data_IF_570527576600
#
_entry.id   IF_570527576600
#
_cell.length_a   1.000
_cell.length_b   1.000
_cell.length_c   1.000
_cell.angle_alpha   90.00
_cell.angle_beta   90.00
_cell.angle_gamma   90.00
#
_symmetry.space_group_name_H-M   'P 1'
#
loop_
_entity.id
_entity.type
_entity.pdbx_description
1 polymer ?
#
# COMPACT_ATOMS: atom_id res chain seq x y z
N UNK A 1 37.96 -8.45 -3.32
CA UNK A 1 37.08 -7.73 -2.49
C UNK A 1 36.87 -8.71 -1.05
N UNK A 2 37.17 -8.06 0.11
CA UNK A 2 36.69 -8.67 0.96
C UNK A 2 35.50 -8.55 1.04
N UNK A 3 34.55 -9.74 1.21
CA UNK A 3 32.76 -10.03 1.23
C UNK A 3 32.25 -9.99 2.47
N UNK A 4 31.81 -8.89 2.64
CA UNK A 4 31.34 -8.86 4.43
C UNK A 4 29.87 -9.62 4.66
N UNK A 5 29.46 -10.33 4.91
CA UNK A 5 28.32 -11.33 5.07
C UNK A 5 27.13 -10.55 5.71
N UNK A 6 25.91 -10.32 5.19
CA UNK A 6 24.80 -9.68 6.41
C UNK A 6 24.80 -10.01 6.99
N UNK A 7 24.70 -11.71 7.18
CA UNK A 7 24.22 -11.94 8.56
C UNK A 7 25.72 -11.92 9.61
N UNK A 8 27.12 -11.56 9.39
CA UNK A 8 27.46 -10.96 10.35
C UNK A 8 27.47 -9.82 11.39
N UNK A 9 26.19 -8.71 10.47
CA UNK A 9 26.21 -7.67 11.32
C UNK A 9 25.11 -7.92 12.06
N UNK A 10 25.03 -6.83 13.00
CA UNK A 10 24.40 -6.57 14.24
C UNK A 10 22.55 -6.69 13.64
N UNK A 11 21.80 -7.83 14.27
CA UNK A 11 20.57 -7.89 14.24
C UNK A 11 19.87 -6.91 13.67
N UNK A 12 19.47 -5.73 14.20
CA UNK A 12 19.14 -4.60 14.03
C UNK A 12 19.48 -3.82 12.47
N UNK A 13 20.77 -4.29 12.55
CA UNK A 13 21.23 -3.96 11.30
C UNK A 13 20.64 -4.85 9.88
N UNK A 14 21.01 -6.35 10.25
CA UNK A 14 19.79 -6.93 8.82
C UNK A 14 18.65 -6.54 8.60
N UNK A 15 17.99 -6.50 9.77
CA UNK A 15 16.50 -5.98 9.59
C UNK A 15 16.55 -4.62 8.93
N UNK A 16 17.17 -3.54 9.01
CA UNK A 16 17.07 -2.70 8.62
C UNK A 16 17.57 -2.89 6.72
N UNK A 17 18.35 -3.19 6.35
CA UNK A 17 18.78 -3.36 5.08
C UNK A 17 17.38 -4.39 4.44
N UNK A 18 17.17 -5.37 4.98
CA UNK A 18 16.26 -6.00 4.32
C UNK A 18 14.84 -5.34 3.99
N UNK A 19 14.30 -4.07 5.11
CA UNK A 19 13.85 -3.43 5.35
C UNK A 19 13.89 -2.36 3.63
N UNK A 20 14.87 -2.06 3.54
CA UNK A 20 15.63 -1.43 2.57
C UNK A 20 15.13 -1.87 1.39
N UNK A 21 15.78 -3.43 1.44
CA UNK A 21 15.80 -4.17 0.62
C UNK A 21 13.75 -3.51 -0.33
N UNK A 22 12.96 -4.38 0.52
CA UNK A 22 11.55 -4.16 0.45
C UNK A 22 10.89 -3.26 0.23
N UNK A 23 11.67 -2.27 0.22
CA UNK A 23 11.06 -0.86 -0.13
C UNK A 23 11.24 0.03 -1.35
N UNK A 24 12.43 -1.03 -1.99
CA UNK A 24 13.31 -0.60 -2.96
C UNK A 24 12.64 -1.49 -4.04
N UNK A 25 12.56 -2.89 -4.23
CA UNK A 25 12.53 -4.19 -5.41
C UNK A 25 12.02 -5.22 -4.87
N UNK A 26 10.94 -5.55 -5.06
CA UNK A 26 9.91 -6.63 -5.07
C UNK A 26 10.86 -7.84 -5.50
N UNK A 27 10.89 -7.95 -6.50
CA UNK A 27 12.19 -8.83 -6.67
C UNK A 27 13.05 -8.99 -6.00
N UNK A 28 14.12 -8.30 -6.02
CA UNK A 28 15.37 -8.12 -5.10
C UNK A 28 14.88 -9.10 -3.37
N UNK A 29 13.80 -8.54 -2.97
CA UNK A 29 13.48 -9.23 -1.02
C UNK A 29 13.31 -10.61 -1.80
N UNK A 30 11.87 -10.94 -2.92
CA UNK A 30 12.12 -12.38 -3.13
C UNK A 30 13.37 -13.05 -3.24
N UNK A 31 13.97 -12.82 -4.29
CA UNK A 31 15.44 -13.17 -4.49
C UNK A 31 16.33 -13.18 -2.92
N UNK A 32 16.50 -12.06 -2.16
CA UNK A 32 17.05 -12.49 -0.76
C UNK A 32 16.22 -13.74 -0.16
N UNK A 33 15.09 -13.49 0.12
CA UNK A 33 14.20 -14.70 0.67
C UNK A 33 14.73 -15.81 0.24
N UNK A 34 14.69 -16.28 -0.96
CA UNK A 34 15.48 -17.55 -1.33
C UNK A 34 16.90 -18.26 -1.35
N UNK A 35 17.48 -17.37 -0.76
CA UNK A 35 19.24 -17.06 -0.27
C UNK A 35 18.86 -18.24 1.01
N UNK A 36 18.59 -17.86 1.91
CA UNK A 36 18.67 -19.38 3.24
C UNK A 36 17.80 -19.26 4.19
N UNK A 37 18.24 -19.84 5.36
CA UNK A 37 16.94 -20.01 6.19
C UNK A 37 16.93 -18.38 6.97
N UNK A 38 18.08 -18.00 7.52
CA UNK A 38 18.34 -16.45 7.88
C UNK A 38 17.80 -15.71 7.12
N UNK A 39 18.06 -15.25 6.05
CA UNK A 39 17.43 -14.11 4.81
C UNK A 39 16.44 -14.45 5.06
N UNK A 40 15.48 -15.49 4.83
CA UNK A 40 13.99 -15.98 4.77
C UNK A 40 13.39 -15.57 6.03
N UNK A 41 13.94 -15.87 7.09
CA UNK A 41 13.49 -15.36 8.60
C UNK A 41 13.28 -13.90 8.43
N UNK A 42 14.46 -13.15 8.52
CA UNK A 42 14.63 -11.73 8.19
C UNK A 42 13.28 -10.79 6.95
N UNK A 43 13.39 -11.09 6.17
CA UNK A 43 12.37 -10.94 5.41
C UNK A 43 10.99 -11.42 5.31
N UNK A 44 10.45 -12.29 6.36
CA UNK A 44 9.52 -12.82 6.84
C UNK A 44 8.81 -12.24 8.39
N UNK A 45 9.69 -11.18 8.43
CA UNK A 45 9.21 -9.91 9.54
C UNK A 45 8.27 -9.03 9.12
N UNK A 46 7.70 -8.54 10.26
CA UNK A 46 6.75 -7.95 10.35
C UNK A 46 6.88 -6.25 10.09
N UNK A 47 7.35 -5.79 10.47
CA UNK A 47 8.55 -4.91 9.88
C UNK A 47 8.84 -4.48 8.51
N UNK A 48 9.15 -5.76 7.80
CA UNK A 48 9.40 -5.78 6.09
C UNK A 48 8.10 -5.19 5.59
N UNK A 49 6.47 -6.07 5.76
CA UNK A 49 5.31 -5.91 5.83
C UNK A 49 4.83 -4.83 5.26
N UNK A 50 5.12 -3.72 7.11
CA UNK A 50 4.71 -2.67 6.60
C UNK A 50 5.56 -1.68 5.96
N UNK A 51 6.63 -1.94 5.86
CA UNK A 51 7.94 -1.07 4.63
C UNK A 51 7.69 -1.03 3.14
N UNK A 52 6.85 -1.93 2.68
CA UNK A 52 6.69 -2.31 1.51
C UNK A 52 5.91 -1.19 1.16
N UNK A 53 6.53 -0.73 -0.64
CA UNK A 53 5.60 0.41 -1.58
C UNK A 53 4.88 -0.94 -2.51
N UNK A 54 4.00 -1.13 -2.22
CA UNK A 54 2.41 -1.78 -3.48
C UNK A 54 2.83 -1.19 -4.68
N UNK A 55 3.00 -0.10 -4.91
CA UNK A 55 2.93 0.89 -5.99
C UNK A 55 4.47 0.43 -6.93
N UNK A 56 5.19 -0.49 -6.55
CA UNK A 56 6.49 -0.57 -6.95
C UNK A 56 6.68 -2.19 -7.07
N UNK A 57 4.99 -2.68 -6.78
CA UNK A 57 5.38 -4.20 -7.30
C UNK A 57 4.90 -4.58 -8.22
N UNK A 58 5.80 -5.92 -9.30
CA UNK A 58 4.98 -6.24 -10.33
C UNK A 58 3.79 -6.69 -10.86
N UNK A 59 2.95 -6.16 -10.93
CA UNK A 59 1.55 -6.42 -10.97
C UNK A 59 1.18 -7.41 -11.69
N UNK A 60 1.91 -7.49 -12.82
CA UNK A 60 1.95 -8.37 -13.79
C UNK A 60 2.30 -10.02 -13.05
N UNK A 61 2.97 -10.06 -11.67
CA UNK A 61 3.10 -11.07 -11.55
C UNK A 61 1.61 -11.72 -10.58
N UNK A 62 0.34 -11.80 -11.49
CA UNK A 62 -0.46 -12.13 -10.94
C UNK A 62 -0.69 -13.89 -10.12
N UNK A 63 -0.92 -13.84 -9.02
CA UNK A 63 -1.42 -15.62 -8.42
C UNK A 63 -1.81 -15.34 -6.84
N UNK A 64 -2.37 -16.36 -6.02
CA UNK A 64 -2.38 -16.54 -4.64
C UNK A 64 -1.38 -15.76 -3.82
N UNK A 65 -0.31 -16.34 -4.16
CA UNK A 65 0.96 -15.39 -3.36
C UNK A 65 0.65 -13.83 -2.96
N UNK A 66 0.12 -13.36 -4.21
CA UNK A 66 -0.02 -11.65 -4.21
C UNK A 66 -1.21 -11.31 -2.62
N UNK A 67 -2.51 -12.34 -2.71
CA UNK A 67 -3.13 -11.83 -2.15
C UNK A 67 -2.90 -12.03 -0.63
N UNK A 68 -2.19 -13.12 -0.43
CA UNK A 68 -1.51 -13.73 0.80
C UNK A 68 -0.78 -12.59 1.78
N UNK A 69 0.06 -11.89 0.75
CA UNK A 69 1.41 -11.22 0.79
C UNK A 69 0.27 -9.31 1.16
N UNK A 70 -0.92 -9.20 0.33
CA UNK A 70 -1.34 -7.89 0.65
C UNK A 70 -2.05 -8.08 1.97
N UNK A 71 -3.08 -9.11 2.32
CA UNK A 71 -3.42 -9.11 3.52
C UNK A 71 -2.10 -9.02 4.62
N UNK A 72 -1.13 -9.59 4.55
CA UNK A 72 0.25 -9.46 5.75
C UNK A 72 0.30 -8.09 5.83
N UNK A 73 0.43 -6.91 4.68
CA UNK A 73 1.03 -5.74 4.59
C UNK A 73 0.12 -5.00 5.30
N UNK A 74 -1.43 -5.73 4.87
CA UNK A 74 -2.82 -4.64 5.48
C UNK A 74 -2.77 -5.24 7.10
N UNK A 75 -2.49 -5.73 7.63
CA UNK A 75 -2.55 -6.27 8.93
C UNK A 75 -1.31 -5.37 9.56
N UNK A 76 -0.32 -5.69 9.25
CA UNK A 76 0.72 -4.25 9.33
C UNK A 76 0.63 -3.34 9.52
N UNK A 77 -0.28 -2.92 9.16
CA UNK A 77 -0.62 -1.58 8.41
C UNK A 77 0.03 -0.36 7.80
N UNK A 78 0.54 -1.66 6.97
CA UNK A 78 0.76 -0.79 5.26
C UNK A 78 0.24 0.35 5.06
N UNK A 79 1.59 1.72 5.11
CA UNK A 79 0.70 2.95 4.47
C UNK A 79 0.28 2.38 2.65
N UNK A 80 0.69 1.98 1.94
CA UNK A 80 0.17 1.78 0.42
C UNK A 80 -0.61 0.99 0.61
N UNK A 81 -1.06 0.04 1.38
CA UNK A 81 -2.86 -0.81 1.29
C UNK A 81 -3.79 -0.24 2.57
N UNK A 82 -3.43 0.51 3.20
CA UNK A 82 -4.43 1.20 3.76
C UNK A 82 -4.51 2.78 3.02
N UNK A 83 -4.20 3.37 1.72
CA UNK A 83 -4.02 4.37 0.93
C UNK A 83 -5.26 3.33 0.17
N UNK A 84 -4.77 2.39 -0.83
CA UNK A 84 -5.52 1.85 -1.95
C UNK A 84 -7.33 1.08 -1.30
N UNK A 85 -7.15 1.03 -0.15
CA UNK A 85 -8.31 0.38 0.81
C UNK A 85 -9.28 1.54 0.64
N UNK A 86 -8.35 2.98 1.60
CA UNK A 86 -9.09 3.77 1.74
C UNK A 86 -9.93 4.68 0.61
N UNK A 87 -8.96 4.85 -0.71
CA UNK A 87 -9.56 4.96 -1.87
C UNK A 87 -10.85 4.37 -2.59
N UNK A 88 -10.63 2.85 -2.64
CA UNK A 88 -11.95 2.31 -2.82
C UNK A 88 -12.87 2.12 -1.99
N UNK A 89 -12.50 2.20 -0.63
CA UNK A 89 -14.00 2.50 -0.01
C UNK A 89 -14.77 4.01 0.03
N UNK A 90 -13.60 5.10 -0.86
CA UNK A 90 -14.36 6.28 -0.37
C UNK A 90 -15.20 6.31 -2.31
N UNK A 91 -14.09 6.48 -2.94
CA UNK A 91 -14.49 6.43 -4.25
C UNK A 91 -15.32 5.40 -4.80
N UNK A 92 -15.41 4.11 -4.48
CA UNK A 92 -16.21 3.24 -5.15
C UNK A 92 -17.76 2.79 -3.91
N UNK A 93 -17.21 2.42 -3.08
CA UNK A 93 -18.41 1.52 -1.76
C UNK A 93 -19.08 2.37 -1.34
N UNK A 94 -18.66 4.26 -1.53
CA UNK A 94 -19.70 5.02 -0.73
C UNK A 94 -19.37 4.74 0.81
N UNK A 95 -18.16 4.40 1.52
CA UNK A 95 -17.76 4.14 2.29
C UNK A 95 -16.91 5.48 3.29
N UNK A 96 -17.37 6.69 3.33
CA UNK A 96 -16.56 7.68 3.14
C UNK A 96 -15.80 8.26 4.26
N UNK A 97 -16.48 7.83 5.56
CA UNK A 97 -16.03 7.81 6.71
C UNK A 97 -14.75 6.97 6.79
N UNK A 98 -14.89 5.57 6.52
CA UNK A 98 -13.88 4.75 6.82
C UNK A 98 -12.36 5.08 5.93
N UNK A 99 -13.28 5.42 4.87
CA UNK A 99 -12.32 5.67 3.48
C UNK A 99 -11.55 6.57 3.96
N UNK A 100 -11.70 7.79 4.40
CA UNK A 100 -11.32 8.69 4.50
C UNK A 100 -10.21 8.22 6.01
N UNK A 101 -10.38 7.92 6.88
CA UNK A 101 -9.94 7.31 8.04
C UNK A 101 -8.68 6.40 7.39
N UNK A 102 -8.65 5.46 6.95
CA UNK A 102 -7.36 4.61 5.82
C UNK A 102 -6.63 5.75 5.70
N UNK A 103 -7.17 6.60 4.61
CA UNK A 103 -6.34 7.57 4.10
C UNK A 103 -5.49 8.91 4.71
N UNK A 104 -6.07 8.95 6.11
CA UNK A 104 -5.50 9.86 6.82
C UNK A 104 -4.46 8.98 7.97
N UNK A 105 -4.41 8.08 7.95
CA UNK A 105 -3.75 6.61 8.34
C UNK A 105 -2.47 6.82 7.73
N UNK A 106 -2.23 6.52 6.55
CA UNK A 106 -1.79 6.32 5.30
C UNK A 106 -0.91 7.71 5.60
N UNK A 107 -1.76 8.62 5.29
CA UNK A 107 -0.78 9.97 5.36
C UNK A 107 0.08 10.57 6.84
N UNK A 108 -0.65 10.32 7.72
CA UNK A 108 -0.25 10.06 9.00
C UNK A 108 1.40 8.90 9.25
N UNK A 109 1.04 7.93 8.42
CA UNK A 109 2.66 7.45 8.23
C UNK A 109 3.35 7.55 7.44
N UNK A 110 3.88 8.85 7.09
CA UNK A 110 4.25 9.46 5.78
C UNK A 110 4.00 9.00 4.69
N UNK A 111 2.91 8.71 4.25
CA UNK A 111 2.73 8.02 2.44
C UNK A 111 2.20 8.72 2.06
N UNK A 112 3.59 9.90 0.99
CA UNK A 112 3.19 11.30 0.40
C UNK A 112 1.62 10.86 -0.51
N UNK A 113 1.40 9.99 -1.25
CA UNK A 113 0.19 9.86 -2.44
C UNK A 113 -0.80 9.93 -1.27
N UNK A 114 -0.93 9.45 -0.17
CA UNK A 114 -2.18 9.58 0.98
C UNK A 114 -2.46 11.32 1.31
N UNK A 115 -1.06 11.74 1.85
CA UNK A 115 -0.95 13.17 2.02
C UNK A 115 -1.81 13.95 1.41
N UNK A 116 -1.82 13.95 0.52
CA UNK A 116 -2.20 14.66 -1.18
C UNK A 116 -3.99 14.54 -1.40
N UNK A 117 -3.79 13.18 -1.37
CA UNK A 117 -5.26 12.79 -1.73
C UNK A 117 -6.08 12.56 -0.66
N UNK A 118 -5.51 12.57 0.78
CA UNK A 118 -6.58 13.14 1.99
C UNK A 118 -6.93 13.87 1.90
N UNK A 119 -5.86 15.21 1.65
CA UNK A 119 -6.32 16.39 2.32
C UNK A 119 -7.16 16.96 0.99
N UNK A 120 -7.17 16.35 -0.33
CA UNK A 120 -8.09 16.82 -1.51
C UNK A 120 -9.42 16.18 -0.79
N UNK A 121 -9.33 15.18 -0.66
CA UNK A 121 -10.96 14.67 -0.57
C UNK A 121 -11.93 14.93 0.97
N UNK A 122 -10.82 14.97 1.84
CA UNK A 122 -11.50 15.89 2.66
C UNK A 122 -12.07 17.06 2.28
N UNK A 123 -11.55 18.13 1.84
CA UNK A 123 -12.01 19.29 1.19
C UNK A 123 -13.01 19.46 0.25
N UNK A 124 -13.56 18.29 -0.48
CA UNK A 124 -14.40 17.86 -1.49
C UNK A 124 -15.33 17.75 -0.37
N UNK A 125 -15.14 16.98 0.41
CA UNK A 125 -16.48 16.27 1.71
C UNK A 125 -17.10 16.82 2.79
N UNK A 126 -16.19 17.91 3.18
CA UNK A 126 -16.57 18.75 4.07
C UNK A 126 -17.65 19.95 3.60
N UNK A 127 -17.15 20.26 2.68
CA UNK A 127 -18.19 21.29 2.24
C UNK A 127 -18.08 23.07 2.53
N UNK A 128 -17.18 23.27 3.93
CA UNK A 128 -16.79 24.33 4.44
C UNK A 128 -15.76 25.28 3.81
N UNK A 129 -15.58 25.02 1.78
CA UNK A 129 -14.10 25.74 1.07
C UNK A 129 -15.27 26.69 0.28
N UNK A 130 -15.20 27.82 0.68
CA UNK A 130 -15.28 29.03 -0.75
C UNK A 130 -14.57 28.43 -1.56
N UNK A 131 -13.46 27.99 -2.01
CA UNK A 131 -12.84 27.89 -3.08
C UNK A 131 -13.67 26.60 -4.21
N UNK A 132 -13.94 25.78 -3.35
CA UNK A 132 -14.67 24.38 -4.02
C UNK A 132 -16.02 24.47 -3.96
N UNK A 133 -16.53 25.48 -3.72
CA UNK A 133 -18.30 25.40 -4.33
C UNK A 133 -18.70 25.24 -5.44
N UNK A 134 -18.28 25.16 -6.69
CA UNK A 134 -18.37 24.23 -7.94
C UNK A 134 -18.27 23.14 -7.91
N UNK A 135 -17.30 22.06 -7.18
CA UNK A 135 -16.39 21.22 -7.11
C UNK A 135 -17.68 20.34 -6.25
N UNK A 136 -19.26 19.91 -7.12
CA UNK A 136 -19.99 19.26 -6.21
C UNK A 136 -19.60 17.84 -5.67
N UNK A 137 -20.62 16.94 -5.14
CA UNK A 137 -20.72 15.71 -4.92
C UNK A 137 -20.59 15.17 -6.11
N UNK A 138 -21.03 15.04 -7.40
CA UNK A 138 -20.82 14.94 -8.46
C UNK A 138 -19.64 14.45 -8.99
N UNK A 139 -18.48 15.43 -8.45
CA UNK A 139 -17.52 14.94 -8.58
C UNK A 139 -16.70 13.84 -8.14
N UNK A 140 -17.14 13.65 -6.60
CA UNK A 140 -16.91 12.08 -6.28
C UNK A 140 -17.44 11.42 -7.06
N UNK A 141 -18.35 11.32 -7.82
CA UNK A 141 -19.16 10.14 -8.45
C UNK A 141 -18.03 10.16 -10.02
N UNK A 142 -17.91 11.25 -10.77
CA UNK A 142 -16.37 11.58 -11.89
C UNK A 142 -15.68 10.67 -11.05
N UNK A 143 -15.32 11.43 -10.19
CA UNK A 143 -13.58 10.68 -9.62
C UNK A 143 -13.53 9.57 -9.09
N UNK A 144 -15.01 8.79 -9.02
CA UNK A 144 -15.08 7.45 -8.50
C UNK A 144 -15.03 6.60 -10.03
N UNK A 145 -15.95 7.22 -10.99
CA UNK A 145 -15.49 6.43 -12.29
C UNK A 145 -14.08 6.57 -12.67
N UNK A 146 -13.64 7.12 -12.75
CA UNK A 146 -11.96 7.00 -13.07
C UNK A 146 -10.79 6.36 -12.28
N UNK A 147 -11.43 6.71 -10.79
CA UNK A 147 -10.90 5.41 -9.97
C UNK A 147 -11.26 4.38 -9.72
N UNK A 148 -12.99 4.20 -10.76
CA UNK A 148 -13.36 3.07 -11.23
C UNK A 148 -12.80 2.31 -12.20
N UNK A 149 -11.84 2.93 -13.36
CA UNK A 149 -11.24 2.41 -14.27
C UNK A 149 -9.48 2.08 -13.52
N UNK A 150 -9.01 2.85 -12.70
CA UNK A 150 -7.83 2.81 -12.02
C UNK A 150 -7.86 1.42 -11.50
N UNK A 151 -8.83 1.02 -10.37
CA UNK A 151 -9.08 0.01 -10.04
C UNK A 151 -9.04 -1.39 -10.37
N UNK A 152 -9.92 -1.28 -11.40
CA UNK A 152 -10.29 -1.92 -12.05
C UNK A 152 -9.23 -2.51 -12.75
N UNK A 153 -8.00 -1.99 -13.50
CA UNK A 153 -7.32 -2.19 -14.13
C UNK A 153 -6.13 -2.98 -13.73
N UNK A 154 -6.21 -1.65 -12.13
CA UNK A 154 -5.20 -2.43 -10.93
C UNK A 154 -5.99 -4.07 -10.70
N UNK A 155 -6.69 -4.43 -10.68
CA UNK A 155 -7.83 -5.39 -10.05
C UNK A 155 -7.22 -6.19 -10.44
N UNK A 156 -7.51 -6.08 -12.07
CA UNK A 156 -6.91 -7.19 -13.23
C UNK A 156 -5.46 -7.19 -13.44
N UNK A 157 -4.46 -6.49 -13.53
CA UNK A 157 -3.60 -6.63 -12.89
C UNK A 157 -3.23 -7.53 -12.02
N UNK A 158 -3.99 -7.45 -10.85
CA UNK A 158 -3.81 -8.30 -9.30
C UNK A 158 -4.11 -9.56 -8.99
N UNK A 159 -5.11 -9.96 -10.44
CA UNK A 159 -5.65 -11.59 -10.52
C UNK A 159 -7.18 -11.01 -9.24
N UNK A 160 -7.68 -9.83 -9.42
CA UNK A 160 -8.96 -9.10 -9.04
C UNK A 160 -9.45 -9.72 -7.40
N UNK A 161 -8.20 -8.98 -6.44
CA UNK A 161 -7.93 -9.40 -4.54
C UNK A 161 -9.02 -8.75 -4.46
N UNK A 162 -10.06 -9.44 -3.58
CA UNK A 162 -11.24 -8.90 -2.93
C UNK A 162 -11.08 -8.56 -1.75
N UNK A 163 -10.56 -7.08 -1.77
CA UNK A 163 -10.22 -6.22 -0.62
C UNK A 163 -11.14 -6.33 0.54
N UNK A 164 -12.58 -7.15 0.62
CA UNK A 164 -13.02 -7.39 1.55
C UNK A 164 -12.21 -9.00 2.04
N UNK A 165 -12.06 -9.28 1.84
CA UNK A 165 -10.93 -10.40 2.20
C UNK A 165 -9.88 -10.16 2.78
N UNK A 166 -9.26 -8.73 3.33
CA UNK A 166 -7.90 -8.17 3.68
C UNK A 166 -8.57 -7.96 5.28
N UNK A 167 -9.88 -8.21 5.35
CA UNK A 167 -10.27 -8.26 6.69
C UNK A 167 -10.10 -9.23 7.92
#
# INVERSE_FOLDING_TARGET
MEQFPILSLPPEVQGLVVKRVAHNSFEDLFRLRATCKAMRSLSDDEDVYASFDLFKYPWRLNGFRLRYLLRRCYAQGNPSTLYIKGVEYFYRRNMYVEGLDLMKRAADAGFERASYTYAMTRKLWDGDGDHFRGFLRDYVAKIGLLVGLFLRDFKASTGHPNFETWR
#
